data_IF_488195004426
#
_entry.id   IF_488195004426
#
_cell.length_a   1.000
_cell.length_b   1.000
_cell.length_c   1.000
_cell.angle_alpha   90.00
_cell.angle_beta   90.00
_cell.angle_gamma   90.00
#
_symmetry.space_group_name_H-M   'P 1'
#
loop_
_entity.id
_entity.type
_entity.pdbx_description
1 polymer ?
#
# COMPACT_ATOMS: atom_id res chain seq x y z
N UNK A 1 -7.12 -1.02 -22.67
CA UNK A 1 -5.55 -0.57 -22.94
C UNK A 1 -4.78 -1.84 -21.63
N UNK A 2 -3.93 -2.40 -22.03
CA UNK A 2 -2.82 -3.06 -21.21
C UNK A 2 -1.84 -1.72 -20.34
N UNK A 3 -1.94 -2.19 -18.57
CA UNK A 3 -1.28 -1.29 -18.15
C UNK A 3 -0.02 -1.37 -18.06
N UNK A 4 1.35 -0.96 -18.33
CA UNK A 4 2.48 -0.81 -18.28
C UNK A 4 2.98 -2.00 -17.01
N UNK A 5 4.44 -2.87 -17.06
CA UNK A 5 4.62 -3.64 -15.74
C UNK A 5 5.10 -2.47 -15.00
N UNK A 6 4.27 -2.73 -13.62
CA UNK A 6 4.74 -1.93 -12.50
C UNK A 6 5.83 -1.69 -12.07
N UNK A 7 6.70 -0.79 -11.74
CA UNK A 7 7.96 -0.81 -11.32
C UNK A 7 8.39 -0.23 -9.87
N UNK A 8 9.85 -0.66 -9.65
CA UNK A 8 10.06 -0.02 -8.16
C UNK A 8 10.21 1.59 -8.24
N UNK A 9 10.18 2.44 -6.88
CA UNK A 9 10.05 3.57 -6.78
C UNK A 9 11.54 3.69 -6.15
N UNK A 10 12.57 4.92 -7.33
CA UNK A 10 13.60 4.79 -7.30
C UNK A 10 13.92 6.78 -6.55
N UNK A 11 13.89 7.16 -5.24
CA UNK A 11 14.21 8.35 -5.56
C UNK A 11 14.94 8.78 -6.31
N UNK A 12 16.02 8.65 -6.79
CA UNK A 12 16.52 9.65 -7.56
C UNK A 12 15.98 9.66 -9.07
N UNK A 13 14.85 8.73 -9.37
CA UNK A 13 14.81 9.34 -10.38
C UNK A 13 12.99 9.28 -10.69
N UNK A 14 11.85 9.19 -9.17
CA UNK A 14 10.82 9.57 -9.31
C UNK A 14 10.78 10.67 -8.02
N UNK A 15 11.54 11.28 -7.50
CA UNK A 15 11.13 12.80 -7.23
C UNK A 15 10.25 13.46 -7.02
N UNK A 16 9.95 13.64 -8.33
CA UNK A 16 8.52 14.18 -8.74
C UNK A 16 6.89 13.40 -8.49
N UNK A 17 6.99 12.28 -8.53
CA UNK A 17 6.32 11.24 -7.95
C UNK A 17 5.19 11.42 -6.84
N UNK A 18 6.44 11.99 -5.49
CA UNK A 18 5.86 11.61 -4.09
C UNK A 18 4.59 13.02 -4.37
N UNK A 19 4.45 14.39 -4.71
CA UNK A 19 3.06 14.84 -4.66
C UNK A 19 1.80 13.75 -5.59
N UNK A 20 2.17 12.91 -6.28
CA UNK A 20 1.05 11.73 -6.85
C UNK A 20 0.67 11.10 -6.39
N UNK A 21 1.76 10.50 -5.14
CA UNK A 21 1.52 9.24 -4.34
C UNK A 21 0.17 10.08 -2.86
N UNK A 22 0.85 11.01 -2.55
CA UNK A 22 0.50 11.90 -1.81
C UNK A 22 -1.21 12.30 -2.52
N UNK A 23 -1.53 12.87 -3.39
CA UNK A 23 -2.99 13.32 -3.67
C UNK A 23 -3.15 11.55 -3.60
N UNK A 24 -3.12 10.67 -4.19
CA UNK A 24 -3.75 9.46 -4.45
C UNK A 24 -4.17 9.17 -3.09
N UNK A 25 -3.17 9.55 -2.08
CA UNK A 25 -3.41 9.09 -0.81
C UNK A 25 -4.74 9.70 -0.09
N UNK A 26 -4.28 11.17 -0.49
CA UNK A 26 -5.64 12.21 0.20
C UNK A 26 -7.04 11.63 -0.47
N UNK A 27 -7.04 11.58 -1.86
CA UNK A 27 -8.17 11.05 -2.32
C UNK A 27 -8.68 9.88 -2.27
N UNK A 28 -7.78 8.86 -1.81
CA UNK A 28 -8.45 7.44 -1.43
C UNK A 28 -8.90 8.03 0.53
N UNK A 29 -8.51 8.35 0.90
CA UNK A 29 -9.15 8.97 2.77
C UNK A 29 -10.61 9.88 2.19
N UNK A 30 -10.39 10.51 1.67
CA UNK A 30 -11.59 11.53 1.64
C UNK A 30 -12.77 11.35 0.62
N UNK A 31 -12.25 10.51 -0.47
CA UNK A 31 -13.49 9.89 -1.22
C UNK A 31 -13.85 8.94 -0.79
N UNK A 32 -13.30 7.51 -0.20
CA UNK A 32 -13.35 6.41 -0.24
C UNK A 32 -13.29 5.78 1.61
N UNK A 33 -13.12 6.35 2.88
CA UNK A 33 -12.87 6.52 3.89
C UNK A 33 -11.76 5.59 4.47
N UNK A 34 -10.99 5.26 3.35
CA UNK A 34 -9.74 4.72 3.27
C UNK A 34 -8.98 4.75 4.88
N UNK A 35 -8.40 4.22 5.53
CA UNK A 35 -7.69 4.05 6.60
C UNK A 35 -6.34 3.69 6.31
N UNK A 36 -6.29 5.53 6.56
CA UNK A 36 -4.30 5.51 5.64
C UNK A 36 -4.04 6.62 6.47
N UNK A 37 -3.51 6.18 7.98
CA UNK A 37 -2.93 7.07 8.77
C UNK A 37 -3.44 8.85 9.46
N UNK A 38 -3.95 9.52 8.31
CA UNK A 38 -4.32 10.91 8.49
C UNK A 38 -6.52 10.77 8.51
N UNK A 39 -6.30 11.69 9.25
CA UNK A 39 -7.80 11.93 9.57
C UNK A 39 -7.90 14.02 8.95
N UNK A 40 -8.71 13.95 8.08
CA UNK A 40 -9.40 15.40 7.88
C UNK A 40 -9.40 15.92 9.34
N UNK A 41 -9.84 17.38 9.07
CA UNK A 41 -9.94 18.44 9.95
C UNK A 41 -11.95 18.23 10.21
N UNK A 42 -11.79 18.93 11.14
CA UNK A 42 -13.65 18.97 11.39
C UNK A 42 -14.29 20.16 9.85
N UNK A 43 -13.59 20.63 8.91
CA UNK A 43 -14.14 20.80 7.84
C UNK A 43 -14.11 20.03 6.91
N UNK A 44 -13.33 18.93 7.00
CA UNK A 44 -13.67 17.82 6.29
C UNK A 44 -12.27 17.70 4.98
N UNK A 45 -11.20 18.45 5.46
CA UNK A 45 -9.84 18.81 4.89
C UNK A 45 -8.54 18.26 5.51
N UNK A 46 -8.11 18.05 4.41
CA UNK A 46 -6.79 17.10 4.84
C UNK A 46 -5.73 17.93 4.42
N UNK A 47 -4.37 18.19 4.99
CA UNK A 47 -3.54 18.83 4.70
C UNK A 47 -2.37 18.06 4.20
N UNK A 48 -2.27 18.49 2.44
CA UNK A 48 -1.57 17.77 1.29
C UNK A 48 -0.29 18.22 2.23
N UNK A 49 0.46 19.22 2.78
CA UNK A 49 1.77 19.25 3.04
C UNK A 49 2.39 17.82 4.03
N UNK A 50 1.60 17.54 5.10
CA UNK A 50 1.59 16.64 5.89
C UNK A 50 1.63 15.23 5.19
N UNK A 51 0.82 15.24 4.06
CA UNK A 51 0.97 13.49 3.12
C UNK A 51 2.62 13.86 1.98
N UNK A 52 2.79 15.05 1.87
CA UNK A 52 3.60 14.95 1.19
C UNK A 52 5.15 14.50 2.07
N UNK A 53 4.98 15.53 3.14
CA UNK A 53 6.11 14.92 4.13
C UNK A 53 6.56 13.44 4.38
N UNK A 54 5.24 12.67 5.04
CA UNK A 54 5.26 11.42 4.84
C UNK A 54 5.41 10.76 3.78
N UNK A 55 5.33 11.08 2.69
CA UNK A 55 6.19 10.32 1.18
C UNK A 55 6.99 10.54 1.01
N UNK A 56 7.50 11.56 1.18
CA UNK A 56 8.93 11.88 1.46
C UNK A 56 9.78 11.49 2.06
N UNK A 57 9.77 10.96 3.53
CA UNK A 57 10.13 10.21 4.80
C UNK A 57 10.27 8.97 4.64
N UNK A 58 9.44 8.37 3.74
CA UNK A 58 9.47 7.04 3.11
C UNK A 58 10.39 6.47 1.84
N UNK A 59 10.08 8.05 1.15
CA UNK A 59 11.35 8.07 0.11
C UNK A 59 12.80 7.68 0.81
N UNK A 60 13.47 8.22 1.60
CA UNK A 60 14.38 8.55 2.91
C UNK A 60 14.34 6.65 3.28
N UNK A 61 13.55 6.27 3.28
CA UNK A 61 13.42 5.07 3.98
C UNK A 61 13.76 3.88 2.94
N UNK A 62 12.89 4.15 1.36
CA UNK A 62 13.58 3.29 0.41
C UNK A 62 15.20 3.21 0.36
N UNK A 63 15.41 4.91 0.30
CA UNK A 63 17.16 4.73 0.09
C UNK A 63 17.96 4.07 1.22
N UNK A 64 17.52 4.34 2.27
CA UNK A 64 17.99 3.36 3.33
C UNK A 64 18.22 1.56 3.10
N UNK A 65 17.08 0.84 2.37
CA UNK A 65 16.58 -0.02 1.77
C UNK A 65 16.06 -0.88 2.82
N UNK A 66 15.45 0.28 3.87
CA UNK A 66 14.28 -0.45 4.89
C UNK A 66 12.77 -0.19 4.54
N UNK A 67 12.78 0.05 2.81
CA UNK A 67 11.40 -0.27 2.25
C UNK A 67 11.49 -0.14 1.11
N UNK A 68 10.46 -0.62 0.55
CA UNK A 68 9.92 -0.55 -0.97
C UNK A 68 9.25 0.11 -1.92
N UNK A 69 9.04 0.50 -2.48
CA UNK A 69 7.38 0.92 -2.87
C UNK A 69 7.38 0.82 -3.95
N UNK A 70 6.30 0.25 -4.37
CA UNK A 70 5.92 -0.57 -6.13
C UNK A 70 4.92 0.55 -6.48
N UNK A 71 5.09 1.23 -7.66
CA UNK A 71 4.30 1.84 -8.54
C UNK A 71 3.75 1.32 -10.04
N UNK A 72 2.05 1.33 -10.23
CA UNK A 72 1.76 0.85 -11.49
C UNK A 72 1.50 2.69 -12.10
N UNK A 73 1.65 2.77 -13.63
CA UNK A 73 1.27 3.91 -13.91
C UNK A 73 0.36 3.07 -15.07
N UNK A 74 -0.01 4.17 -15.41
CA UNK A 74 -1.60 4.39 -16.23
C UNK A 74 -0.83 4.10 -17.35
N UNK A 75 0.30 4.51 -18.36
CA UNK A 75 0.97 4.09 -19.83
C UNK A 75 2.41 3.90 -19.46
N UNK A 76 3.04 3.61 -20.86
CA UNK A 76 4.12 3.80 -21.00
C UNK A 76 5.10 4.68 -20.77
N UNK A 77 4.10 5.77 -20.79
CA UNK A 77 4.94 7.32 -20.82
C UNK A 77 5.78 7.63 -18.84
N UNK A 78 5.14 6.97 -18.27
CA UNK A 78 5.23 7.00 -16.86
C UNK A 78 5.19 8.17 -16.37
N UNK A 79 4.05 9.27 -16.71
CA UNK A 79 3.95 10.46 -16.35
C UNK A 79 2.62 10.48 -15.40
N UNK A 80 1.69 9.06 -15.11
CA UNK A 80 0.76 9.84 -14.01
C UNK A 80 0.82 8.11 -13.48
N UNK A 81 0.51 8.22 -11.99
CA UNK A 81 0.46 7.02 -11.69
C UNK A 81 -0.72 6.37 -11.31
N UNK A 82 -1.44 5.39 -11.59
CA UNK A 82 -3.11 4.95 -11.45
C UNK A 82 -2.75 4.28 -10.35
N UNK A 83 -1.97 3.67 -9.29
CA UNK A 83 -1.96 3.08 -7.91
C UNK A 83 -0.72 2.48 -7.60
N UNK A 84 -0.23 2.41 -6.17
CA UNK A 84 0.92 1.88 -5.52
C UNK A 84 0.74 0.93 -4.41
N UNK A 85 1.94 0.74 -3.59
CA UNK A 85 1.57 -0.23 -2.87
C UNK A 85 3.09 -0.01 -2.00
N UNK A 86 3.14 0.29 -1.16
CA UNK A 86 4.66 -0.34 0.02
C UNK A 86 4.98 -1.30 0.48
N UNK A 87 5.86 -1.45 1.23
CA UNK A 87 6.70 -3.07 1.72
C UNK A 87 7.06 -2.42 3.02
N UNK A 88 7.25 -2.01 4.12
CA UNK A 88 7.43 -1.95 5.19
C UNK A 88 8.58 -3.24 5.53
N UNK A 89 10.01 -3.45 5.43
CA UNK A 89 11.08 -4.09 6.42
C UNK A 89 11.39 -4.21 7.47
N UNK A 90 10.89 -3.88 8.73
CA UNK A 90 11.21 -3.94 10.25
C UNK A 90 12.84 -4.19 10.49
N UNK A 91 13.67 -3.89 10.83
CA UNK A 91 14.88 -4.74 11.58
C UNK A 91 14.69 -5.71 12.50
N UNK A 92 15.12 -6.66 12.88
CA UNK A 92 14.32 -8.02 13.81
C UNK A 92 15.26 -9.16 13.61
N UNK A 93 16.08 -9.37 14.47
CA UNK A 93 17.64 -10.65 14.26
C UNK A 93 16.31 -11.83 14.82
N UNK A 94 15.25 -11.91 15.26
CA UNK A 94 14.31 -13.04 15.29
C UNK A 94 13.50 -13.35 14.25
N UNK A 95 13.16 -12.19 13.28
CA UNK A 95 12.04 -12.29 11.99
C UNK A 95 12.49 -11.45 10.76
N UNK A 96 13.80 -11.57 10.38
CA UNK A 96 14.27 -10.52 9.49
C UNK A 96 13.80 -11.48 7.88
N UNK A 97 13.04 -11.72 7.59
CA UNK A 97 12.07 -12.65 6.71
C UNK A 97 10.59 -12.00 6.77
N UNK A 98 10.07 -11.22 7.52
CA UNK A 98 8.92 -11.01 7.78
C UNK A 98 8.96 -8.95 7.05
N UNK A 99 7.88 -9.22 6.42
CA UNK A 99 7.32 -7.72 5.40
C UNK A 99 6.24 -7.54 5.80
N UNK A 100 5.95 -5.84 6.46
CA UNK A 100 4.81 -5.25 6.59
C UNK A 100 4.28 -4.72 4.98
N UNK A 101 2.52 -5.18 4.15
CA UNK A 101 2.35 -4.25 3.28
C UNK A 101 1.21 -3.37 3.64
N UNK A 102 2.02 -2.21 3.04
CA UNK A 102 1.40 -0.97 3.58
C UNK A 102 0.92 -0.31 2.37
N UNK A 103 -0.44 0.18 2.52
CA UNK A 103 -0.61 1.78 1.37
C UNK A 103 -1.03 0.96 0.34
N UNK A 104 -1.91 -0.19 0.27
CA UNK A 104 -1.85 -0.18 -1.00
C UNK A 104 -3.28 0.64 -1.62
N UNK A 105 -3.08 1.25 -2.59
CA UNK A 105 -3.61 2.84 -2.50
C UNK A 105 -4.05 2.69 -4.40
N UNK A 106 -4.90 2.82 -4.87
CA UNK A 106 -5.41 2.85 -6.19
C UNK A 106 -6.10 4.34 -6.44
N UNK A 107 -5.66 4.64 -7.22
CA UNK A 107 -6.43 6.41 -7.39
C UNK A 107 -7.95 6.07 -7.73
N UNK A 108 -9.05 6.49 -6.95
CA UNK A 108 -9.90 6.23 -7.88
C UNK A 108 -10.73 6.52 -9.30
N UNK A 109 -9.69 7.24 -10.05
CA UNK A 109 -9.80 7.54 -11.19
C UNK A 109 -9.47 5.93 -12.29
N UNK A 110 -9.20 5.65 -11.55
CA UNK A 110 -8.00 4.24 -12.17
C UNK A 110 -8.59 2.90 -11.53
N UNK A 111 -9.78 2.73 -10.64
CA UNK A 111 -10.35 1.41 -10.32
C UNK A 111 -10.68 -0.19 -10.89
N UNK A 112 -10.90 -0.90 -10.92
CA UNK A 112 -11.25 -2.26 -11.58
C UNK A 112 -10.43 -2.18 -12.68
N UNK A 113 -9.01 -1.86 -12.94
CA UNK A 113 -8.05 -2.18 -14.15
C UNK A 113 -6.91 -2.96 -13.61
N UNK A 114 -7.32 -3.63 -12.61
CA UNK A 114 -6.00 -4.68 -12.17
C UNK A 114 -4.83 -3.71 -11.63
N UNK A 115 -5.27 -2.59 -11.27
CA UNK A 115 -3.61 -1.98 -10.69
C UNK A 115 -2.95 -2.68 -9.00
N UNK A 116 -4.05 -3.08 -8.21
CA UNK A 116 -4.01 -3.85 -7.12
C UNK A 116 -3.18 -4.80 -7.27
N UNK A 117 -4.03 -5.90 -8.33
CA UNK A 117 -3.32 -7.46 -8.41
C UNK A 117 -2.07 -6.89 -9.01
N UNK A 118 -1.56 -6.19 -10.31
CA UNK A 118 -0.48 -6.31 -10.79
C UNK A 118 0.59 -5.39 -9.90
N UNK A 119 0.42 -4.32 -9.28
CA UNK A 119 1.15 -3.93 -8.01
C UNK A 119 1.46 -4.95 -6.72
N UNK A 120 0.65 -5.25 -6.53
CA UNK A 120 1.02 -6.79 -5.04
C UNK A 120 1.86 -7.78 -5.88
N UNK A 121 1.48 -8.50 -7.40
CA UNK A 121 2.41 -9.30 -7.84
C UNK A 121 3.33 -8.94 -7.47
N UNK A 122 4.21 -7.53 -8.30
CA UNK A 122 5.80 -7.21 -8.30
C UNK A 122 5.90 -7.09 -7.01
N UNK A 123 5.15 -6.19 -5.76
CA UNK A 123 5.73 -6.55 -4.55
C UNK A 123 6.25 -7.51 -3.94
N UNK A 124 5.36 -8.92 -4.26
CA UNK A 124 5.90 -10.46 -3.52
C UNK A 124 7.00 -10.74 -4.21
N UNK A 125 7.17 -10.46 -5.49
CA UNK A 125 8.87 -10.49 -6.11
C UNK A 125 9.81 -10.07 -5.42
N UNK A 126 9.65 -8.52 -5.26
CA UNK A 126 10.48 -7.94 -4.77
C UNK A 126 10.84 -8.70 -3.29
N UNK A 127 9.53 -8.22 -2.04
CA UNK A 127 9.75 -9.04 -1.55
C UNK A 127 10.65 -10.20 -1.00
N UNK A 128 10.63 -11.17 -1.89
CA UNK A 128 11.25 -12.69 -2.19
C UNK A 128 12.98 -11.91 -2.06
N UNK A 129 12.58 -11.16 -3.30
CA UNK A 129 14.42 -10.83 -3.56
C UNK A 129 14.92 -9.93 -2.72
N UNK A 130 14.26 -9.22 -1.46
CA UNK A 130 14.56 -8.81 -0.48
C UNK A 130 14.62 -9.73 0.46
N UNK A 131 14.29 -11.01 0.49
CA UNK A 131 14.33 -11.93 2.16
C UNK A 131 13.09 -11.91 3.14
N UNK A 132 11.78 -11.31 2.29
CA UNK A 132 10.83 -10.88 2.64
C UNK A 132 9.58 -11.93 2.68
N UNK A 133 10.27 -13.36 2.81
CA UNK A 133 9.29 -14.72 2.94
C UNK A 133 7.69 -14.45 3.15
N UNK A 134 7.66 -13.92 4.28
CA UNK A 134 6.26 -13.63 4.89
C UNK A 134 5.58 -12.77 4.98
N UNK A 135 4.93 -12.05 4.38
CA UNK A 135 4.12 -10.97 4.63
C UNK A 135 2.22 -10.51 5.30
N UNK A 136 2.33 -9.83 6.11
CA UNK A 136 1.48 -9.27 6.67
C UNK A 136 0.62 -8.04 6.70
N UNK A 137 -0.46 -7.75 6.57
CA UNK A 137 -0.91 -6.76 6.44
C UNK A 137 -2.27 -6.62 6.93
N UNK A 138 -3.17 -5.34 7.31
CA UNK A 138 -4.75 -5.38 7.69
C UNK A 138 -5.51 -4.62 6.83
N UNK A 139 -6.48 -4.63 6.94
CA UNK A 139 -7.42 -3.32 6.19
C UNK A 139 -9.06 -3.40 6.86
N UNK A 140 -9.50 -2.25 6.83
CA UNK A 140 -11.00 -2.34 7.36
C UNK A 140 -11.91 -3.29 6.55
N UNK A 141 -13.07 -3.53 7.09
CA UNK A 141 -14.24 -4.62 7.00
C UNK A 141 -15.14 -3.33 6.55
N UNK A 142 -15.73 -3.91 5.30
CA UNK A 142 -16.25 -3.41 4.35
C UNK A 142 -16.25 -2.04 3.42
N UNK A 143 -14.99 -1.90 3.63
CA UNK A 143 -13.78 -0.77 2.79
C UNK A 143 -13.89 -2.19 0.85
N UNK A 144 -14.08 -3.41 0.88
CA UNK A 144 -13.82 -3.94 -0.30
C UNK A 144 -12.49 -4.62 -0.38
N UNK A 145 -11.81 -3.76 0.10
CA UNK A 145 -10.15 -4.45 0.09
C UNK A 145 -9.95 -5.69 0.38
N UNK A 146 -10.68 -6.70 1.79
CA UNK A 146 -10.86 -7.35 2.56
C UNK A 146 -11.23 -8.63 1.61
N UNK A 147 -12.07 -8.25 0.26
CA UNK A 147 -12.65 -9.43 -0.65
C UNK A 147 -10.57 -9.30 -1.90
N UNK A 148 -10.03 -8.26 -1.67
CA UNK A 148 -8.67 -8.57 -2.66
C UNK A 148 -8.18 -9.92 -2.17
N UNK A 149 -7.62 -9.60 -1.14
CA UNK A 149 -6.07 -10.19 -0.26
C UNK A 149 -6.68 -11.66 -0.78
N UNK A 150 -7.95 -12.64 -0.21
CA UNK A 150 -7.87 -13.74 -0.30
C UNK A 150 -7.93 -14.08 -1.67
N UNK A 151 -7.84 -13.78 -2.66
CA UNK A 151 -8.26 -13.86 -4.15
C UNK A 151 -6.44 -13.40 -4.36
N UNK A 152 -5.78 -12.88 -4.12
CA UNK A 152 -4.29 -13.26 -3.90
C UNK A 152 -3.48 -14.15 -3.10
N UNK A 153 -4.23 -14.61 -2.53
CA UNK A 153 -3.65 -15.46 -1.49
C UNK A 153 -3.52 -15.77 -0.37
N UNK A 154 -3.96 -14.35 0.35
CA UNK A 154 -3.37 -14.26 2.04
C UNK A 154 -4.48 -14.90 2.41
N UNK A 155 -4.02 -15.45 3.62
CA UNK A 155 -4.98 -16.05 4.56
C UNK A 155 -5.55 -14.95 5.58
N UNK A 156 -6.12 -15.08 5.97
CA UNK A 156 -7.14 -14.14 7.16
C UNK A 156 -6.82 -15.06 8.65
N UNK A 157 -5.98 -14.06 9.60
CA UNK A 157 -5.24 -14.38 10.78
C UNK A 157 -6.83 -13.96 11.84
N UNK A 158 -7.38 -12.94 11.89
CA UNK A 158 -8.63 -12.68 12.31
C UNK A 158 -8.90 -11.13 12.44
N UNK A 159 -9.78 -10.65 13.07
CA UNK A 159 -10.36 -9.54 13.34
C UNK A 159 -9.85 -8.95 14.34
N UNK A 160 -9.40 -7.69 14.31
CA UNK A 160 -9.60 -6.46 15.53
C UNK A 160 -10.36 -6.21 15.80
N UNK A 161 -11.78 -5.96 16.70
CA UNK A 161 -12.72 -4.89 16.82
C UNK A 161 -12.25 -3.44 17.91
N UNK A 162 -12.39 -2.61 16.91
CA UNK A 162 -12.92 -1.11 17.22
C UNK A 162 -10.83 -1.00 16.79
N UNK A 163 -10.57 -1.09 15.95
CA UNK A 163 -9.27 -0.57 15.73
C UNK A 163 -8.48 0.29 15.17
N UNK A 164 -9.38 0.67 14.40
CA UNK A 164 -9.13 1.76 13.54
C UNK A 164 -9.99 2.97 13.42
N UNK A 165 -10.12 4.09 13.47
CA UNK A 165 -11.58 5.56 13.72
C UNK A 165 -11.31 5.91 11.95
N UNK A 166 -12.62 5.59 11.69
CA UNK A 166 -13.09 5.64 9.79
C UNK A 166 -12.49 7.52 9.85
N UNK A 167 -11.98 7.29 9.05
CA UNK A 167 -11.70 9.10 8.84
C UNK A 167 -12.84 10.60 8.45
N UNK A 168 -13.70 10.09 7.85
CA UNK A 168 -15.04 10.83 7.86
C UNK A 168 -15.99 10.83 8.88
N UNK A 169 -16.94 9.54 9.48
CA UNK A 169 -17.45 9.36 10.16
C UNK A 169 -17.28 9.13 12.29
N UNK A 170 -15.68 9.59 11.75
CA UNK A 170 -15.07 9.07 13.31
C UNK A 170 -15.32 7.96 14.39
N UNK A 171 -16.13 7.28 13.58
CA UNK A 171 -17.05 5.56 14.31
C UNK A 171 -15.20 4.89 14.54
N UNK A 172 -15.29 4.13 15.43
CA UNK A 172 -14.14 3.01 15.63
C UNK A 172 -14.99 2.16 14.63
N UNK A 173 -13.86 1.32 13.60
CA UNK A 173 -14.02 0.36 12.80
C UNK A 173 -13.04 -0.63 13.11
N UNK A 174 -13.87 -1.82 12.90
CA UNK A 174 -13.28 -3.13 12.88
C UNK A 174 -12.10 -3.62 11.79
N UNK A 175 -10.78 -4.08 11.74
CA UNK A 175 -10.08 -4.08 11.05
C UNK A 175 -9.52 -6.28 11.08
N UNK A 176 -9.65 -6.21 9.74
CA UNK A 176 -9.17 -7.77 9.48
C UNK A 176 -7.90 -7.83 9.14
N UNK A 177 -7.04 -8.69 9.78
CA UNK A 177 -5.61 -9.25 9.53
C UNK A 177 -5.21 -10.67 8.75
N UNK A 178 -4.37 -10.31 7.86
CA UNK A 178 -4.16 -11.46 6.61
C UNK A 178 -2.50 -11.22 6.67
N UNK A 179 -2.40 -12.57 6.25
CA UNK A 179 -0.96 -12.87 6.00
C UNK A 179 -0.46 -13.68 5.06
N UNK A 180 0.60 -13.87 4.32
CA UNK A 180 0.81 -14.81 2.76
C UNK A 180 2.49 -15.53 3.43
N UNK A 181 2.08 -16.70 3.31
CA UNK A 181 3.65 -16.98 3.42
C UNK A 181 3.98 -17.84 1.60
N UNK A 182 5.32 -16.69 1.25
CA UNK A 182 5.57 -16.87 -0.04
C UNK A 182 6.25 -18.07 -0.68
N UNK A 183 7.01 -18.87 0.59
CA UNK A 183 7.41 -19.91 0.86
C UNK A 183 6.74 -20.75 0.10
N UNK A 184 5.38 -21.40 0.25
CA UNK A 184 4.51 -22.17 0.01
C UNK A 184 3.85 -22.05 -1.64
N UNK A 185 4.14 -21.23 -2.03
CA UNK A 185 4.29 -20.58 -3.79
C UNK A 185 5.08 -20.99 -4.30
N UNK A 186 6.39 -21.25 -4.45
CA UNK A 186 7.24 -21.87 -5.03
C UNK A 186 7.31 -23.01 -4.79
N UNK A 187 7.08 -24.05 -5.96
CA UNK A 187 7.24 -25.69 -6.03
C UNK A 187 8.62 -25.76 -5.59
N UNK A 188 9.24 -26.20 -4.87
CA UNK A 188 10.52 -26.61 -4.60
C UNK A 188 11.25 -27.42 -5.75
#
# INVERSE_FOLDING_TARGET
MDLPPPVRFQPSQHQAIVDQLATIHRDCILQDGTLATFLPDEQGNLDITKIIKYWSDRSEQVTKGAREIILQFTDSTRSEVAGFVSLDMPFSETGPFRGMVEKMLVSPRHRYKGVARRAMAELETVAIERGRTVLFLDTVIGSGAELVYPKLGYKLVGVIPKYGIHPTTRKLVDEMFFYKDLREVQPL
#
